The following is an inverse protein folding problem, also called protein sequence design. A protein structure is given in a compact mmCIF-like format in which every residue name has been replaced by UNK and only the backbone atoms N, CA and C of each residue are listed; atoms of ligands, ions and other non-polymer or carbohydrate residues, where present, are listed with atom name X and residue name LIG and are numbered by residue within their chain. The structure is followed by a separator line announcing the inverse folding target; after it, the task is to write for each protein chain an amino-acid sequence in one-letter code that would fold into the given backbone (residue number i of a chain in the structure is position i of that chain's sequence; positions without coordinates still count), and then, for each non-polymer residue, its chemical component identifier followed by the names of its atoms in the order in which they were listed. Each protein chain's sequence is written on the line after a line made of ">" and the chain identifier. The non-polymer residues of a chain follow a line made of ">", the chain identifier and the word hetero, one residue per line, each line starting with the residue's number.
data_IF_688169510861
#
_entry.id   IF_688169510861
#
_cell.length_a   1.000
_cell.length_b   1.000
_cell.length_c   1.000
_cell.angle_alpha   90.00
_cell.angle_beta   90.00
_cell.angle_gamma   90.00
#
_symmetry.space_group_name_H-M   'P 1'
#
loop_
_entity.id
_entity.type
_entity.pdbx_description
1 polymer ?
#
# COMPACT_ATOMS: atom_id res chain seq x y z
N UNK A 1 -3.83 -21.88 -18.05
CA UNK A 1 -4.23 -22.12 -16.56
C UNK A 1 -3.01 -23.38 -16.19
N UNK A 2 -3.35 -24.93 -17.06
CA UNK A 2 -3.00 -26.14 -16.72
C UNK A 2 -1.16 -26.27 -16.81
N UNK A 3 -0.44 -25.75 -18.00
CA UNK A 3 1.27 -25.35 -17.74
C UNK A 3 1.75 -25.20 -16.24
N UNK A 4 1.79 -23.69 -16.19
CA UNK A 4 2.30 -22.82 -14.97
C UNK A 4 1.53 -23.48 -13.75
N UNK A 5 0.29 -23.65 -13.53
CA UNK A 5 -0.26 -24.43 -12.60
C UNK A 5 0.22 -25.83 -12.05
N UNK A 6 1.00 -26.50 -12.66
CA UNK A 6 1.43 -28.08 -12.93
C UNK A 6 3.08 -27.81 -12.40
N UNK A 7 3.34 -26.73 -12.91
CA UNK A 7 4.85 -26.77 -12.63
C UNK A 7 5.00 -25.67 -11.30
N UNK A 8 3.86 -25.28 -10.64
CA UNK A 8 4.33 -23.89 -9.72
C UNK A 8 5.06 -24.00 -8.62
N UNK A 9 6.52 -23.13 -9.29
CA UNK A 9 7.11 -23.17 -8.03
C UNK A 9 7.13 -21.51 -7.10
N UNK A 10 6.48 -21.58 -5.66
CA UNK A 10 7.08 -20.41 -5.22
C UNK A 10 8.36 -19.66 -5.46
N UNK A 11 9.21 -20.31 -4.90
CA UNK A 11 10.90 -19.74 -5.03
C UNK A 11 11.11 -19.46 -5.96
N UNK A 12 10.58 -19.71 -7.11
CA UNK A 12 10.37 -19.16 -8.32
C UNK A 12 9.39 -18.33 -8.95
N UNK A 13 9.21 -17.69 -8.59
CA UNK A 13 7.99 -16.75 -8.57
C UNK A 13 7.50 -15.80 -10.03
N UNK A 14 9.24 -15.51 -10.60
CA UNK A 14 9.40 -15.40 -11.85
C UNK A 14 9.01 -15.74 -12.97
N UNK A 15 8.87 -16.88 -13.10
CA UNK A 15 8.79 -17.81 -13.75
C UNK A 15 7.68 -18.37 -14.62
N UNK A 16 6.62 -18.29 -13.51
CA UNK A 16 5.52 -19.22 -13.39
C UNK A 16 4.43 -18.47 -12.91
N UNK A 17 4.30 -17.47 -11.83
CA UNK A 17 3.50 -16.84 -11.21
C UNK A 17 2.85 -15.16 -11.12
N UNK A 18 3.38 -14.62 -12.46
CA UNK A 18 2.72 -13.43 -12.82
C UNK A 18 1.68 -13.90 -13.65
N UNK A 19 1.96 -14.91 -14.55
CA UNK A 19 1.51 -15.55 -15.59
C UNK A 19 0.22 -16.57 -14.89
N UNK A 20 0.39 -17.42 -13.90
CA UNK A 20 -0.50 -17.88 -13.09
C UNK A 20 -2.19 -16.81 -12.36
N UNK A 21 -1.40 -15.94 -11.91
CA UNK A 21 -2.09 -15.17 -10.90
C UNK A 21 -3.12 -14.26 -11.84
N UNK A 22 -2.53 -13.79 -12.97
CA UNK A 22 -3.49 -13.35 -14.09
C UNK A 22 -4.51 -14.13 -14.67
N UNK A 23 -3.63 -15.28 -14.92
CA UNK A 23 -4.60 -16.17 -15.57
C UNK A 23 -6.36 -16.77 -14.74
N UNK A 24 -5.68 -16.78 -13.19
CA UNK A 24 -6.71 -17.22 -11.68
C UNK A 24 -7.59 -15.70 -12.04
N UNK A 25 -6.94 -14.87 -12.14
CA UNK A 25 -8.18 -13.12 -12.15
C UNK A 25 -8.83 -13.43 -13.19
N UNK A 26 -8.74 -13.68 -14.38
CA UNK A 26 -9.34 -13.68 -15.67
C UNK A 26 -10.49 -14.96 -15.62
N UNK A 27 -10.24 -16.29 -14.51
CA UNK A 27 -10.97 -17.84 -14.44
C UNK A 27 -11.16 -17.95 -13.12
N UNK A 28 -12.43 -16.78 -12.40
CA UNK A 28 -12.33 -16.51 -11.06
C UNK A 28 -13.32 -18.56 -10.58
N UNK A 29 -13.70 -18.99 -11.17
CA UNK A 29 -14.24 -20.55 -11.19
C UNK A 29 -13.06 -21.57 -10.74
N UNK A 30 -11.58 -21.59 -10.90
CA UNK A 30 -10.74 -22.12 -10.53
C UNK A 30 -10.13 -21.10 -9.02
N UNK A 31 -10.06 -20.09 -9.27
CA UNK A 31 -9.84 -19.38 -8.29
C UNK A 31 -9.81 -19.51 -6.90
N UNK A 32 -10.85 -20.69 -6.33
CA UNK A 32 -11.89 -20.68 -5.01
C UNK A 32 -10.64 -20.21 -3.91
N UNK A 33 -9.65 -20.71 -3.94
CA UNK A 33 -8.75 -20.97 -2.49
C UNK A 33 -7.63 -19.65 -2.57
N UNK A 34 -7.97 -18.44 -3.64
CA UNK A 34 -6.94 -17.57 -3.90
C UNK A 34 -7.96 -15.52 -4.34
N UNK A 35 -8.00 -15.19 -3.12
CA UNK A 35 -8.79 -13.84 -2.81
C UNK A 35 -7.73 -12.50 -3.58
N UNK A 36 -8.16 -11.90 -4.38
CA UNK A 36 -8.10 -11.26 -5.19
C UNK A 36 -8.77 -10.02 -4.46
N UNK A 37 -7.79 -8.89 -4.00
CA UNK A 37 -8.27 -7.92 -2.97
C UNK A 37 -8.36 -7.13 -4.28
N UNK A 38 -9.79 -5.83 -3.66
CA UNK A 38 -9.77 -4.67 -4.77
C UNK A 38 -8.68 -3.77 -4.65
N UNK A 39 -8.67 -2.75 -5.40
CA UNK A 39 -8.07 -1.61 -5.46
C UNK A 39 -7.72 -0.89 -4.71
N UNK A 40 -8.91 -0.33 -3.93
CA UNK A 40 -9.71 0.14 -2.57
C UNK A 40 -9.28 -0.05 -1.62
N UNK A 41 -8.75 -1.71 -1.48
CA UNK A 41 -8.09 -1.85 -0.58
C UNK A 41 -6.49 -1.39 0.12
N UNK A 42 -5.90 -0.87 -1.18
CA UNK A 42 -4.67 -0.21 -0.81
C UNK A 42 -4.66 1.23 -1.43
N UNK A 43 -5.80 1.47 -2.45
CA UNK A 43 -5.11 2.92 -2.94
C UNK A 43 -6.66 3.60 -2.66
N UNK A 44 -7.18 4.01 -1.15
CA UNK A 44 -8.29 4.99 -1.06
C UNK A 44 -7.57 5.91 -1.16
N UNK A 45 -6.92 6.91 -1.16
CA UNK A 45 -6.16 7.95 -1.88
C UNK A 45 -5.58 7.65 -3.04
N UNK A 46 -6.45 8.31 -3.52
CA UNK A 46 -6.08 8.44 -5.55
C UNK A 46 -4.37 9.28 -5.52
N UNK A 47 -4.02 8.99 -6.58
CA UNK A 47 -2.77 9.33 -6.87
C UNK A 47 -3.07 11.51 -7.75
N UNK A 48 -3.97 11.30 -7.34
CA UNK A 48 -4.48 13.23 -7.84
C UNK A 48 -4.59 13.70 -6.57
N UNK A 49 -4.62 12.67 -5.25
CA UNK A 49 -5.06 13.72 -4.00
C UNK A 49 -3.59 13.13 -2.65
N UNK A 50 -2.52 12.30 -3.52
CA UNK A 50 -1.53 12.34 -3.04
C UNK A 50 -0.86 13.01 -1.99
N UNK A 51 -0.92 14.24 -2.48
CA UNK A 51 -0.36 15.46 -1.16
C UNK A 51 -1.06 15.53 0.15
N UNK A 52 -2.10 15.05 -0.08
CA UNK A 52 -3.39 14.73 1.29
C UNK A 52 -2.30 14.25 2.55
N UNK A 53 -1.64 13.37 2.33
CA UNK A 53 -0.74 12.51 3.05
C UNK A 53 0.17 13.80 3.99
N UNK A 54 0.80 14.67 3.43
CA UNK A 54 1.77 15.60 3.77
C UNK A 54 0.98 16.68 3.84
N UNK A 55 -0.21 17.07 4.25
CA UNK A 55 -1.12 18.09 4.60
C UNK A 55 -1.65 18.02 6.12
N UNK A 56 -1.17 18.67 7.06
CA UNK A 56 -1.91 18.43 8.64
C UNK A 56 -3.01 18.95 8.30
N UNK A 57 -3.52 20.07 7.56
CA UNK A 57 -5.01 20.08 7.43
C UNK A 57 -5.99 19.09 6.85
N UNK A 58 -5.48 18.19 6.09
CA UNK A 58 -6.45 16.99 5.81
C UNK A 58 -6.19 16.50 6.47
N UNK A 59 -5.69 15.88 7.89
CA UNK A 59 -5.44 14.40 8.24
C UNK A 59 -6.90 13.85 8.83
N UNK A 60 -7.88 14.36 9.63
CA UNK A 60 -8.85 14.13 9.67
C UNK A 60 -9.90 13.05 8.09
N UNK A 61 -9.66 14.15 7.53
CA UNK A 61 -10.16 13.54 6.04
C UNK A 61 -9.38 12.51 5.59
N UNK A 62 -8.10 12.50 5.54
CA UNK A 62 -7.66 10.86 4.93
C UNK A 62 -7.47 9.81 6.22
N UNK A 63 -7.18 10.01 7.47
CA UNK A 63 -7.34 8.89 8.39
C UNK A 63 -8.99 8.52 8.27
N UNK A 64 -10.01 9.65 7.98
CA UNK A 64 -11.13 8.70 7.73
C UNK A 64 -11.34 8.13 6.22
N UNK A 65 -10.86 8.49 5.69
CA UNK A 65 -10.70 7.86 3.85
C UNK A 65 -10.21 6.67 3.80
N UNK A 66 -8.60 6.81 4.83
CA UNK A 66 -8.27 5.08 4.59
C UNK A 66 -8.72 4.40 5.65
N UNK A 67 -9.59 4.28 6.18
CA UNK A 67 -10.70 3.67 7.14
C UNK A 67 -11.13 2.33 7.13
N UNK A 68 -10.70 1.07 7.68
CA UNK A 68 -10.39 0.04 7.43
C UNK A 68 -9.68 -0.31 5.93
N UNK A 69 -8.70 0.57 5.36
CA UNK A 69 -7.58 -0.13 4.27
C UNK A 69 -6.77 -1.24 5.12
N UNK A 70 -6.24 -2.38 4.24
CA UNK A 70 -5.17 -3.55 4.54
C UNK A 70 -4.18 -2.08 4.81
N UNK A 71 -4.09 -1.38 4.03
CA UNK A 71 -2.44 -0.57 3.99
C UNK A 71 -2.79 0.96 3.04
N UNK A 72 -2.11 1.49 3.19
CA UNK A 72 -1.90 3.20 2.19
C UNK A 72 -1.13 3.02 1.20
N UNK A 73 -1.12 3.59 0.14
CA UNK A 73 -0.26 3.62 -1.10
C UNK A 73 0.15 4.76 -1.11
N UNK A 74 1.78 5.07 -0.90
CA UNK A 74 2.11 5.96 -0.79
C UNK A 74 3.12 6.35 -2.05
N UNK A 75 2.79 7.07 -3.37
CA UNK A 75 2.79 7.29 -4.81
C UNK A 75 4.39 8.24 -4.79
N UNK A 76 5.62 7.08 -4.47
CA UNK A 76 6.82 7.53 -4.15
C UNK A 76 7.31 8.05 -5.68
N UNK A 77 6.89 7.99 -6.87
CA UNK A 77 7.20 8.83 -7.94
C UNK A 77 6.99 10.70 -8.01
N UNK A 78 5.83 10.58 -7.01
CA UNK A 78 5.93 11.96 -7.25
C UNK A 78 5.86 12.92 -5.48
N UNK A 79 6.01 11.66 -4.89
CA UNK A 79 6.40 12.34 -3.26
C UNK A 79 8.09 12.37 -2.76
N UNK A 80 8.50 11.53 -3.20
CA UNK A 80 10.38 11.68 -3.71
C UNK A 80 10.80 13.22 -2.97
N UNK A 81 10.25 14.01 -3.23
CA UNK A 81 10.82 15.66 -3.15
C UNK A 81 10.30 15.98 -1.81
N UNK A 82 8.78 15.39 -1.15
CA UNK A 82 8.55 15.70 0.06
C UNK A 82 8.39 14.98 1.07
N UNK A 83 9.13 16.20 2.44
CA UNK A 83 9.46 15.29 3.13
C UNK A 83 8.44 15.42 4.14
N UNK A 84 7.88 14.10 4.72
CA UNK A 84 7.16 14.16 5.84
C UNK A 84 7.79 14.47 7.82
N UNK A 85 7.40 15.76 7.60
CA UNK A 85 8.43 16.28 8.98
C UNK A 85 7.25 15.41 10.03
N UNK A 86 8.39 15.31 11.22
CA UNK A 86 7.82 14.94 12.72
C UNK A 86 7.62 15.76 13.13
N UNK A 87 6.03 15.70 14.55
CA UNK A 87 5.70 17.16 14.72
C UNK A 87 4.86 17.59 13.82
N UNK A 88 5.04 17.49 12.61
CA UNK A 88 3.75 18.48 12.01
C UNK A 88 2.34 17.98 12.21
N UNK A 89 2.07 17.01 12.50
CA UNK A 89 0.26 16.22 12.56
C UNK A 89 -0.01 16.23 11.01
N UNK A 90 0.78 15.63 10.64
CA UNK A 90 0.56 15.30 8.59
C UNK A 90 -0.33 13.76 9.16
N UNK A 91 -0.84 13.19 7.88
CA UNK A 91 -1.70 12.33 7.94
C UNK A 91 -0.67 10.69 8.24
N UNK A 92 0.05 11.24 7.14
CA UNK A 92 1.23 10.20 7.26
C UNK A 92 2.02 9.90 8.61
N UNK A 93 2.20 10.81 9.19
CA UNK A 93 3.00 10.74 10.19
C UNK A 93 1.82 9.86 11.45
N UNK A 94 0.77 11.19 11.65
CA UNK A 94 -0.30 10.02 12.58
C UNK A 94 -0.23 8.33 11.89
N UNK A 95 -0.25 8.11 10.55
CA UNK A 95 -0.17 6.77 10.19
C UNK A 95 0.86 5.69 10.79
N UNK A 96 1.98 6.26 10.31
CA UNK A 96 3.44 5.93 10.95
C UNK A 96 3.41 5.32 12.41
N UNK A 97 3.00 6.74 13.06
CA UNK A 97 3.12 6.57 14.80
C UNK A 97 2.52 5.23 15.42
N UNK A 98 1.08 5.39 14.72
CA UNK A 98 -0.24 4.13 14.83
C UNK A 98 0.59 2.91 14.48
N UNK A 99 1.19 2.73 13.09
CA UNK A 99 1.11 1.05 12.40
C UNK A 99 2.51 1.15 12.52
N UNK A 100 3.44 1.91 12.57
CA UNK A 100 4.77 1.58 12.10
C UNK A 100 5.47 2.68 13.39
N UNK A 101 5.23 1.95 15.11
CA UNK A 101 5.85 2.61 15.74
C UNK A 101 8.01 2.63 16.08
N UNK A 102 8.30 1.89 15.54
CA UNK A 102 9.35 1.39 15.36
C UNK A 102 10.73 2.20 14.63
N UNK A 103 9.76 2.35 13.45
CA UNK A 103 10.35 3.17 12.34
C UNK A 103 10.02 4.98 12.37
N UNK A 104 8.79 5.02 13.20
CA UNK A 104 8.88 6.76 13.71
C UNK A 104 9.60 6.59 14.51
N UNK A 105 10.01 6.35 15.82
CA UNK A 105 10.71 6.33 16.60
C UNK A 105 12.54 6.55 15.96
N UNK A 106 12.65 6.11 15.43
CA UNK A 106 14.12 6.06 14.39
C UNK A 106 13.95 7.13 13.56
N UNK A 107 13.02 7.48 13.18
CA UNK A 107 12.88 8.77 11.64
C UNK A 107 13.18 10.30 13.12
N UNK A 108 12.21 9.86 14.01
CA UNK A 108 12.37 11.02 15.57
C UNK A 108 13.65 11.74 15.21
N UNK A 109 14.86 11.02 15.05
CA UNK A 109 15.96 11.69 15.67
C UNK A 109 16.34 12.13 14.25
N UNK A 110 15.78 12.25 12.83
CA UNK A 110 16.45 12.75 11.49
C UNK A 110 15.28 14.13 11.52
N UNK A 111 14.08 13.80 12.16
CA UNK A 111 13.49 14.82 12.35
C UNK A 111 12.29 14.67 10.90
N UNK A 112 12.46 13.31 10.35
CA UNK A 112 11.11 13.55 9.19
C UNK A 112 11.29 11.73 9.17
N UNK A 113 10.15 11.34 7.96
CA UNK A 113 10.02 10.03 7.31
C UNK A 113 10.97 9.95 5.91
#
# INVERSE_FOLDING_TARGET
>A
MKACARQYDPQSFQSCGPLLLTQLRHAPFYARLVNFLSSSTFFKVSFGEWKMFFDPTMTEKVLEKVNGSYGVHLWNRFSKGTKAIIGSGSPLEHLARIHCPSVYRQASTAGYL
#
